data_IF_759217263304
#
_entry.id   IF_759217263304
#
_cell.length_a   1.000
_cell.length_b   1.000
_cell.length_c   1.000
_cell.angle_alpha   90.00
_cell.angle_beta   90.00
_cell.angle_gamma   90.00
#
_symmetry.space_group_name_H-M   'P 1'
#
loop_
_entity.id
_entity.type
_entity.pdbx_description
1 polymer ?
#
# COMPACT_ATOMS: atom_id res chain seq x y z
N UNK A 1 0.10 -2.47 -19.31
CA UNK A 1 1.70 -3.20 -19.54
C UNK A 1 1.53 -4.46 -19.76
N UNK A 2 2.50 -5.34 -20.49
CA UNK A 2 2.42 -6.72 -20.59
C UNK A 2 2.61 -7.59 -19.39
N UNK A 3 1.66 -8.32 -18.94
CA UNK A 3 2.47 -8.88 -17.61
C UNK A 3 3.47 -10.11 -17.74
N UNK A 4 4.36 -9.90 -19.23
CA UNK A 4 5.16 -10.93 -19.32
C UNK A 4 6.48 -10.12 -18.52
N UNK A 5 6.49 -8.30 -18.67
CA UNK A 5 7.07 -7.59 -18.24
C UNK A 5 6.99 -7.54 -16.81
N UNK A 6 6.50 -7.34 -15.96
CA UNK A 6 6.14 -8.13 -14.70
C UNK A 6 6.71 -8.18 -14.01
N UNK A 7 6.70 -10.32 -14.89
CA UNK A 7 6.75 -11.13 -14.23
C UNK A 7 8.51 -11.26 -14.70
N UNK A 8 9.26 -10.77 -16.09
CA UNK A 8 10.33 -10.58 -15.68
C UNK A 8 11.20 -9.62 -14.93
N UNK A 9 10.66 -8.34 -14.50
CA UNK A 9 10.93 -7.57 -13.09
C UNK A 9 11.15 -8.09 -11.88
N UNK A 10 9.68 -8.81 -11.89
CA UNK A 10 9.99 -9.96 -10.57
C UNK A 10 11.02 -10.37 -10.30
N UNK A 11 11.18 -12.00 -11.81
CA UNK A 11 11.92 -12.35 -11.17
C UNK A 11 13.62 -11.99 -11.47
N UNK A 12 14.00 -11.04 -11.85
CA UNK A 12 15.11 -9.77 -11.59
C UNK A 12 15.38 -9.68 -10.47
N UNK A 13 14.40 -9.04 -9.37
CA UNK A 13 14.26 -8.72 -7.92
C UNK A 13 14.06 -9.95 -6.94
N UNK A 14 13.24 -10.63 -7.17
CA UNK A 14 13.19 -12.38 -6.38
C UNK A 14 13.54 -12.88 -6.98
N UNK A 15 15.03 -13.96 -7.62
CA UNK A 15 15.18 -15.30 -8.44
C UNK A 15 14.96 -16.09 -7.61
N UNK A 16 14.80 -16.06 -5.79
CA UNK A 16 14.62 -16.90 -5.30
C UNK A 16 13.43 -18.11 -5.94
N UNK A 17 12.42 -17.27 -6.18
CA UNK A 17 11.14 -17.72 -6.87
C UNK A 17 11.31 -18.22 -7.95
N UNK A 18 10.64 -19.73 -8.01
CA UNK A 18 10.50 -20.81 -8.94
C UNK A 18 9.72 -20.10 -9.59
N UNK A 19 9.94 -19.97 -11.09
CA UNK A 19 9.40 -19.13 -12.20
C UNK A 19 8.09 -20.18 -12.72
N UNK A 20 8.23 -21.42 -13.29
CA UNK A 20 6.88 -22.06 -13.51
C UNK A 20 5.73 -21.56 -12.52
N UNK A 21 6.16 -21.41 -11.42
CA UNK A 21 4.98 -21.58 -10.13
C UNK A 21 4.89 -19.97 -10.53
N UNK A 22 4.91 -18.92 -10.54
CA UNK A 22 4.93 -17.59 -10.44
C UNK A 22 3.28 -16.97 -11.37
N UNK A 23 2.55 -16.94 -10.75
CA UNK A 23 0.94 -16.18 -11.50
C UNK A 23 1.01 -14.94 -10.73
N UNK A 24 0.61 -14.14 -12.05
CA UNK A 24 0.37 -12.71 -11.71
C UNK A 24 -1.41 -12.53 -11.97
N UNK A 25 -2.30 -12.19 -11.04
CA UNK A 25 -3.41 -11.62 -11.36
C UNK A 25 -3.50 -10.39 -10.86
N UNK A 26 -4.22 -9.30 -12.12
CA UNK A 26 -4.61 -7.90 -11.70
C UNK A 26 -5.60 -7.80 -10.52
N UNK A 27 -5.28 -6.53 -9.41
CA UNK A 27 -6.29 -6.61 -8.63
C UNK A 27 -7.11 -5.30 -9.34
N UNK A 28 -8.51 -5.30 -9.23
CA UNK A 28 -9.35 -4.34 -10.44
C UNK A 28 -10.14 -3.76 -9.39
N UNK A 29 -9.73 -3.68 -7.74
CA UNK A 29 -10.22 -2.77 -6.62
C UNK A 29 -9.18 -1.48 -6.99
N UNK A 30 -9.84 -0.18 -6.99
CA UNK A 30 -8.88 1.05 -7.31
C UNK A 30 -9.93 1.87 -7.50
N UNK A 31 -9.46 3.19 -7.14
CA UNK A 31 -9.78 4.44 -7.67
C UNK A 31 -8.99 5.72 -8.19
N UNK A 32 -7.48 4.81 -8.48
CA UNK A 32 -6.25 5.57 -8.78
C UNK A 32 -6.00 5.03 -10.01
N UNK A 33 -4.85 6.24 -10.90
CA UNK A 33 -3.97 5.09 -11.85
C UNK A 33 -3.23 4.66 -11.74
N UNK A 34 -3.05 3.94 -10.40
CA UNK A 34 -1.90 2.62 -9.63
C UNK A 34 -2.55 1.48 -10.44
N UNK A 35 -2.07 0.74 -10.89
CA UNK A 35 -2.38 -0.26 -11.29
C UNK A 35 -1.42 -1.68 -9.79
N UNK A 36 -2.67 -2.36 -9.37
CA UNK A 36 -2.16 -3.47 -8.30
C UNK A 36 -2.05 -4.84 -8.76
N UNK A 37 -1.50 -5.49 -8.82
CA UNK A 37 -1.12 -7.52 -9.15
C UNK A 37 -0.79 -8.20 -8.21
N UNK A 38 -1.26 -9.46 -7.50
CA UNK A 38 -1.15 -10.36 -6.80
C UNK A 38 -0.14 -11.11 -7.77
N UNK A 39 1.18 -11.46 -7.00
CA UNK A 39 2.04 -12.34 -7.65
C UNK A 39 1.86 -13.15 -6.60
N UNK A 40 1.40 -14.56 -6.65
CA UNK A 40 1.63 -15.63 -6.48
C UNK A 40 3.21 -16.63 -6.94
N UNK A 41 3.54 -16.98 -5.92
CA UNK A 41 5.11 -17.24 -5.91
C UNK A 41 5.49 -18.92 -5.82
N UNK A 42 4.31 -19.36 -4.91
CA UNK A 42 3.95 -20.93 -4.55
C UNK A 42 2.68 -21.07 -3.68
N UNK A 43 2.40 -22.36 -3.10
CA UNK A 43 1.00 -22.17 -2.61
C UNK A 43 0.79 -21.24 -1.36
N UNK A 44 2.05 -20.84 -0.60
CA UNK A 44 1.90 -20.20 0.35
C UNK A 44 3.04 -19.13 0.17
N UNK A 45 3.29 -18.44 -0.71
CA UNK A 45 4.50 -16.79 -1.16
C UNK A 45 3.51 -16.47 -1.86
N UNK A 46 3.15 -15.02 -1.78
CA UNK A 46 2.28 -13.89 -2.50
C UNK A 46 3.06 -12.81 -2.08
N UNK A 47 3.05 -11.48 -3.07
CA UNK A 47 3.65 -10.67 -3.08
C UNK A 47 2.97 -9.54 -3.66
N UNK A 48 2.46 -8.34 -3.55
CA UNK A 48 1.44 -7.56 -4.36
C UNK A 48 2.33 -6.80 -4.82
N UNK A 49 2.03 -6.14 -6.53
CA UNK A 49 3.05 -5.32 -7.45
C UNK A 49 2.40 -4.12 -7.20
N UNK A 50 2.50 -3.11 -7.47
CA UNK A 50 2.10 -2.06 -7.35
C UNK A 50 3.10 -1.11 -9.09
N UNK A 51 2.16 -1.12 -9.90
CA UNK A 51 2.63 -0.20 -11.20
C UNK A 51 1.77 1.37 -11.01
N UNK A 52 2.62 2.23 -10.67
CA UNK A 52 2.25 3.62 -10.64
C UNK A 52 3.36 4.52 -11.96
N UNK A 53 2.80 6.00 -11.93
CA UNK A 53 2.73 6.40 -13.02
C UNK A 53 3.52 8.15 -12.69
N UNK A 54 3.58 9.16 -12.91
CA UNK A 54 4.12 10.45 -12.45
C UNK A 54 3.12 11.43 -12.81
N UNK A 55 1.98 11.34 -13.28
CA UNK A 55 0.74 12.30 -13.78
C UNK A 55 0.28 12.68 -11.91
N UNK A 56 0.36 11.60 -10.88
CA UNK A 56 -0.03 12.70 -9.89
C UNK A 56 1.37 12.73 -8.97
N UNK A 57 1.46 13.87 -8.08
CA UNK A 57 2.46 13.74 -7.62
C UNK A 57 2.80 12.96 -6.28
N UNK A 58 1.47 12.62 -5.83
CA UNK A 58 1.44 11.39 -4.45
C UNK A 58 1.96 10.61 -4.89
N UNK A 59 2.06 9.87 -5.98
CA UNK A 59 2.27 8.24 -6.51
C UNK A 59 4.09 8.48 -6.03
N UNK A 60 4.35 9.83 -5.89
CA UNK A 60 6.21 9.41 -5.94
C UNK A 60 6.50 9.18 -4.80
N UNK A 61 5.53 9.50 -3.31
CA UNK A 61 5.53 9.63 -2.21
C UNK A 61 5.19 8.02 -1.51
N UNK A 62 4.94 6.88 -1.76
CA UNK A 62 4.34 5.93 -1.24
C UNK A 62 4.97 5.07 -0.44
N UNK A 63 6.34 4.95 -0.88
CA UNK A 63 7.18 4.30 -0.54
C UNK A 63 8.34 4.67 0.66
N UNK A 64 8.41 6.30 0.64
CA UNK A 64 9.00 7.06 1.83
C UNK A 64 7.39 7.11 2.67
N UNK A 65 6.50 7.33 2.68
CA UNK A 65 5.26 6.93 3.14
C UNK A 65 5.36 5.74 4.30
N UNK A 66 5.61 4.75 3.52
CA UNK A 66 5.52 3.06 4.21
C UNK A 66 6.21 3.24 5.05
N UNK A 67 7.51 3.56 4.93
CA UNK A 67 9.00 3.47 5.18
C UNK A 67 8.98 4.00 6.43
N UNK A 68 8.75 5.47 6.71
CA UNK A 68 8.18 6.13 7.37
C UNK A 68 7.36 5.50 8.66
N UNK A 69 5.98 4.97 8.29
CA UNK A 69 5.13 3.99 9.16
C UNK A 69 5.84 3.06 9.92
N UNK A 70 6.71 2.45 9.03
CA UNK A 70 7.73 1.23 9.71
C UNK A 70 8.46 1.63 10.34
N UNK A 71 9.20 2.08 10.48
CA UNK A 71 10.34 3.31 10.67
C UNK A 71 10.07 3.60 12.26
N UNK A 72 8.97 4.13 12.46
CA UNK A 72 7.78 4.26 13.85
C UNK A 72 6.81 2.85 14.44
N UNK A 73 7.23 1.87 13.61
CA UNK A 73 6.53 0.86 14.15
C UNK A 73 4.84 0.58 14.22
N UNK A 74 4.55 1.76 13.09
CA UNK A 74 3.15 1.70 12.66
C UNK A 74 2.91 0.46 11.39
N UNK A 75 1.82 -0.35 12.09
CA UNK A 75 1.43 -1.64 10.28
C UNK A 75 1.23 -0.50 9.41
N UNK A 76 2.11 -1.25 8.33
CA UNK A 76 1.61 -0.92 6.74
C UNK A 76 2.32 -2.41 6.44
N UNK A 77 1.53 -2.43 5.13
CA UNK A 77 2.76 -3.15 3.81
C UNK A 77 3.93 -3.26 3.73
N UNK A 78 4.85 -4.37 4.63
CA UNK A 78 6.34 -4.14 4.20
C UNK A 78 6.92 -3.81 2.69
N UNK A 79 7.01 -2.83 2.68
CA UNK A 79 8.37 -3.04 1.19
C UNK A 79 9.04 -3.19 1.34
N UNK A 80 9.40 -4.54 0.02
CA UNK A 80 10.52 -5.57 -0.12
C UNK A 80 11.32 -5.35 -1.39
N UNK A 81 10.44 -4.22 -2.20
CA UNK A 81 11.66 -3.80 -3.13
C UNK A 81 10.90 -2.54 -4.17
N UNK A 82 11.35 -1.18 -4.15
CA UNK A 82 10.80 -0.49 -5.14
C UNK A 82 12.48 0.21 -6.02
N UNK A 83 11.68 -0.02 -7.43
CA UNK A 83 12.02 0.35 -8.66
C UNK A 83 11.17 1.89 -8.89
N UNK A 84 12.22 3.07 -8.81
CA UNK A 84 11.27 4.19 -9.06
C UNK A 84 11.18 4.55 -10.63
N UNK A 85 12.34 3.80 -11.12
CA UNK A 85 12.68 4.49 -12.69
C UNK A 85 11.83 3.67 -13.48
N UNK A 86 11.05 2.69 -13.13
CA UNK A 86 10.04 1.56 -13.60
C UNK A 86 9.00 1.54 -12.93
N UNK A 87 8.66 2.64 -11.79
CA UNK A 87 7.44 3.05 -11.10
C UNK A 87 6.99 1.84 -10.28
N UNK A 88 7.74 1.05 -9.95
CA UNK A 88 7.31 -0.44 -9.48
C UNK A 88 7.38 -0.76 -7.98
N UNK A 89 6.43 -0.93 -6.87
CA UNK A 89 6.77 -1.41 -5.91
C UNK A 89 6.53 -3.00 -5.35
N UNK A 90 7.04 -3.92 -4.82
CA UNK A 90 7.15 -4.66 -4.69
C UNK A 90 6.52 -4.60 -2.78
N UNK A 91 5.43 -5.04 -2.49
CA UNK A 91 4.84 -4.96 -1.05
C UNK A 91 4.73 -6.43 -0.21
N UNK A 92 4.12 -6.61 0.78
CA UNK A 92 3.40 -7.81 1.49
C UNK A 92 2.13 -7.80 0.87
N UNK A 93 2.00 -9.37 0.95
CA UNK A 93 0.24 -9.32 0.33
C UNK A 93 -0.22 -9.70 1.80
N UNK A 94 -1.29 -8.50 2.35
CA UNK A 94 -2.39 -9.06 3.44
C UNK A 94 -3.18 -9.90 3.33
N UNK A 95 -3.07 -10.76 2.14
CA UNK A 95 -4.52 -10.94 1.98
C UNK A 95 -5.92 -10.17 1.16
N UNK A 96 -6.88 -10.70 1.83
CA UNK A 96 -7.84 -10.19 0.41
C UNK A 96 -8.92 -9.94 1.57
N UNK A 97 -8.99 -10.07 2.57
CA UNK A 97 -10.09 -9.56 3.63
C UNK A 97 -9.68 -8.61 4.56
N UNK A 98 -10.54 -7.44 3.95
CA UNK A 98 -10.95 -5.98 4.70
C UNK A 98 -11.64 -5.75 5.78
N UNK A 99 -11.93 -4.98 6.67
CA UNK A 99 -12.99 -5.03 7.76
C UNK A 99 -14.42 -5.40 7.61
N UNK A 100 -14.97 -4.80 5.75
CA UNK A 100 -15.90 -5.04 5.60
C UNK A 100 -16.61 -6.09 5.06
N UNK A 101 -15.59 -7.09 4.96
CA UNK A 101 -15.62 -8.74 4.79
C UNK A 101 -15.90 -9.03 6.21
N UNK A 102 -15.42 -8.74 7.12
CA UNK A 102 -15.86 -9.07 9.19
C UNK A 102 -17.72 -8.40 9.14
N UNK A 103 -18.42 -7.48 7.99
CA UNK A 103 -19.73 -7.28 8.69
C UNK A 103 -20.59 -8.19 9.27
N UNK A 104 -20.37 -9.03 8.84
CA UNK A 104 -21.67 -9.99 9.28
C UNK A 104 -21.02 -11.27 10.70
N UNK A 105 -19.92 -10.62 10.86
CA UNK A 105 -19.59 -11.14 12.41
C UNK A 105 -20.29 -10.87 13.21
N UNK A 106 -20.34 -11.11 14.65
CA UNK A 106 -20.95 -10.64 15.77
C UNK A 106 -19.63 -9.38 16.03
N UNK A 107 -20.38 -8.72 17.06
CA UNK A 107 -19.75 -7.34 17.25
C UNK A 107 -18.36 -7.72 18.33
N UNK A 108 -18.36 -8.58 19.31
CA UNK A 108 -17.13 -8.78 19.45
C UNK A 108 -15.94 -9.40 18.94
N UNK A 109 -16.04 -10.11 17.67
CA UNK A 109 -15.28 -10.33 17.01
C UNK A 109 -14.57 -8.93 16.03
N UNK A 110 -15.91 -8.32 15.55
CA UNK A 110 -15.51 -6.95 14.96
C UNK A 110 -15.11 -6.09 15.78
N UNK A 111 -15.47 -5.89 16.95
CA UNK A 111 -14.60 -4.73 17.74
C UNK A 111 -13.12 -5.10 17.74
N UNK A 112 -12.71 -6.24 18.15
CA UNK A 112 -11.13 -6.52 18.31
C UNK A 112 -10.47 -5.99 16.95
N UNK A 113 -10.83 -6.35 15.68
CA UNK A 113 -10.09 -5.37 14.21
C UNK A 113 -10.28 -4.06 14.42
N UNK A 114 -11.53 -3.47 14.99
CA UNK A 114 -11.65 -1.76 15.04
C UNK A 114 -10.59 -1.63 15.79
N UNK A 115 -10.63 -1.70 17.07
CA UNK A 115 -9.77 -1.64 18.25
C UNK A 115 -8.43 -1.96 17.84
N UNK A 116 -7.85 -2.70 17.03
CA UNK A 116 -6.32 -2.86 16.71
C UNK A 116 -6.33 -1.28 15.43
N UNK A 117 -7.25 -1.28 14.87
CA UNK A 117 -6.98 -0.39 13.94
C UNK A 117 -6.97 1.36 14.21
N UNK A 118 -7.56 0.96 15.84
CA UNK A 118 -7.39 2.57 16.38
C UNK A 118 -5.96 2.53 17.29
N UNK A 119 -5.60 1.27 17.40
CA UNK A 119 -4.14 1.29 18.07
C UNK A 119 -2.93 1.86 17.38
N UNK A 120 -3.03 1.40 15.58
CA UNK A 120 -2.27 2.25 14.66
C UNK A 120 -2.59 3.42 14.50
N UNK A 121 -3.53 3.82 15.02
CA UNK A 121 -3.78 5.01 14.38
C UNK A 121 -3.60 6.13 15.65
N UNK A 122 -3.64 5.48 17.24
CA UNK A 122 -3.32 6.16 18.14
C UNK A 122 -1.54 6.36 18.14
N UNK A 123 -1.07 5.38 17.72
CA UNK A 123 0.71 5.30 17.87
C UNK A 123 1.22 6.51 16.68
N UNK A 124 0.06 6.87 15.57
CA UNK A 124 0.62 7.67 14.50
C UNK A 124 0.25 8.86 15.23
N UNK A 125 -0.88 9.28 15.95
CA UNK A 125 -1.00 10.52 16.76
C UNK A 125 0.31 10.87 17.89
N UNK A 126 0.71 10.07 18.19
CA UNK A 126 1.48 9.87 19.43
C UNK A 126 3.11 10.45 18.87
N UNK A 127 3.44 10.55 17.80
CA UNK A 127 4.29 11.13 17.56
C UNK A 127 5.03 12.18 17.62
N UNK A 128 6.15 12.48 17.62
CA UNK A 128 6.29 14.11 17.69
C UNK A 128 6.27 15.11 16.93
N UNK A 129 5.51 16.51 17.10
CA UNK A 129 5.54 17.29 16.44
C UNK A 129 6.13 17.15 15.48
N UNK A 130 7.88 17.45 16.07
CA UNK A 130 8.80 17.45 15.02
C UNK A 130 9.32 16.67 13.74
N UNK A 131 8.95 15.34 14.31
CA UNK A 131 9.17 14.41 13.17
C UNK A 131 7.60 14.39 12.30
N UNK A 132 6.51 14.86 12.49
CA UNK A 132 5.14 15.29 11.11
C UNK A 132 5.84 16.42 10.31
N UNK A 133 6.47 17.25 10.92
CA UNK A 133 6.92 18.31 10.06
C UNK A 133 8.16 17.78 9.31
N UNK A 134 9.03 17.14 9.34
CA UNK A 134 10.21 16.63 8.83
C UNK A 134 9.35 15.95 7.76
N UNK A 135 7.49 14.90 7.97
CA UNK A 135 7.39 14.31 6.83
C UNK A 135 6.46 15.20 5.92
N UNK A 136 5.69 16.40 6.81
CA UNK A 136 5.26 16.88 5.56
C UNK A 136 5.21 17.83 4.54
N UNK A 137 6.52 17.47 4.33
CA UNK A 137 7.24 17.72 2.93
C UNK A 137 6.89 16.68 1.72
N UNK A 138 6.42 15.37 2.01
CA UNK A 138 6.26 14.34 1.17
C UNK A 138 4.57 13.52 1.43
N UNK A 139 4.21 14.71 2.11
CA UNK A 139 2.48 14.36 1.99
C UNK A 139 1.77 15.39 1.08
N UNK A 140 0.60 14.87 0.60
CA UNK A 140 -0.39 16.02 -0.20
C UNK A 140 -0.43 16.70 0.28
N UNK A 141 -1.20 18.06 -0.50
CA UNK A 141 -2.11 19.19 -0.05
C UNK A 141 -2.80 18.87 1.08
N UNK A 142 -2.19 19.80 2.05
CA UNK A 142 -3.30 18.96 3.48
C UNK A 142 -5.04 19.50 3.46
N UNK A 143 -5.65 19.01 3.83
CA UNK A 143 -6.95 18.98 3.64
C UNK A 143 -7.71 20.38 3.99
N UNK A 144 -8.11 21.33 3.97
CA UNK A 144 -7.96 22.44 4.49
C UNK A 144 -9.60 22.69 4.19
N UNK A 145 -10.42 23.78 4.68
CA UNK A 145 -11.47 24.60 3.87
C UNK A 145 -11.66 24.68 2.68
N UNK A 146 -10.90 24.84 1.95
CA UNK A 146 -10.99 25.60 0.81
C UNK A 146 -11.16 24.00 -0.37
N UNK A 147 -10.18 23.02 0.18
CA UNK A 147 -10.31 21.27 -0.39
C UNK A 147 -11.54 21.02 -0.27
N UNK A 148 -12.34 21.14 1.19
CA UNK A 148 -13.21 20.41 1.18
C UNK A 148 -14.68 21.13 0.33
N UNK A 149 -14.60 22.77 0.83
CA UNK A 149 -15.69 23.35 -0.63
C UNK A 149 -15.59 22.79 -2.04
N UNK A 150 -14.15 22.20 -2.23
CA UNK A 150 -14.11 21.98 -3.79
C UNK A 150 -14.77 20.81 -4.07
N UNK A 151 -14.58 20.07 -3.09
CA UNK A 151 -15.16 18.32 -2.81
C UNK A 151 -16.20 18.07 -2.71
N UNK A 152 -17.09 19.57 -2.36
CA UNK A 152 -18.53 19.40 -2.29
C UNK A 152 -19.59 19.54 -3.68
N UNK A 153 -18.58 20.56 -4.97
CA UNK A 153 -18.78 21.50 -5.85
C UNK A 153 -18.33 20.63 -7.12
N UNK A 154 -17.60 19.23 -6.99
CA UNK A 154 -16.88 19.06 -8.41
C UNK A 154 -17.54 18.11 -9.19
#
# INVERSE_FOLDING_TARGET
MRTELLLRQTRRHFPRFNVDEIKIAPIEKGGSDRKFYRVRCSSEQSLILVKYNLEREENRHYVEIAQFLETHGIHAPRIYYHDADEGLIWLEDLGERDLFGYRDEPWLVRRAFYESALDEVRQLHQLPESVCIEMHQHLPAEFNAALYLWEQNY
#
